data_IF_161093139298
#
_entry.id   IF_161093139298
#
_cell.length_a   1.000
_cell.length_b   1.000
_cell.length_c   1.000
_cell.angle_alpha   90.00
_cell.angle_beta   90.00
_cell.angle_gamma   90.00
#
_symmetry.space_group_name_H-M   'P 1'
#
loop_
_entity.id
_entity.type
_entity.pdbx_description
1 polymer ?
#
# COMPACT_ATOMS: atom_id res chain seq x y z
N UNK A 1 10.71 -0.35 67.65
CA UNK A 1 11.87 -0.76 67.51
C UNK A 1 11.51 -0.29 65.70
N UNK A 2 12.57 -0.13 64.95
CA UNK A 2 12.21 0.03 63.33
C UNK A 2 12.55 -1.42 62.97
N UNK A 3 11.86 -1.88 61.96
CA UNK A 3 12.69 -2.91 61.12
C UNK A 3 13.13 -2.63 59.67
N UNK A 4 14.30 -2.77 60.17
CA UNK A 4 15.61 -2.04 58.88
C UNK A 4 15.22 -3.01 57.35
N UNK A 5 14.60 -2.31 56.64
CA UNK A 5 15.05 -2.92 54.92
C UNK A 5 16.09 -2.97 54.99
N UNK A 6 16.47 -4.52 53.96
CA UNK A 6 17.70 -4.45 53.37
C UNK A 6 17.68 -3.99 51.76
N UNK A 7 17.92 -3.35 50.70
CA UNK A 7 17.98 -3.16 49.70
C UNK A 7 18.51 -4.31 48.74
N UNK A 8 17.29 -5.21 48.14
CA UNK A 8 17.31 -5.85 47.20
C UNK A 8 18.65 -6.08 46.35
N UNK A 9 19.79 -6.20 46.30
CA UNK A 9 20.99 -6.22 45.37
C UNK A 9 20.41 -7.08 44.09
N UNK A 10 20.03 -6.09 42.68
CA UNK A 10 19.27 -6.57 41.67
C UNK A 10 21.00 -7.32 40.75
N UNK A 11 21.03 -8.80 40.78
CA UNK A 11 21.83 -9.32 39.76
C UNK A 11 21.53 -8.44 38.66
N UNK A 12 22.89 -8.61 38.00
CA UNK A 12 22.71 -8.18 36.55
C UNK A 12 22.34 -9.63 35.89
N UNK A 13 21.30 -10.08 34.64
CA UNK A 13 20.71 -10.57 34.09
C UNK A 13 22.49 -11.47 33.41
N UNK A 14 22.23 -12.74 33.44
CA UNK A 14 24.13 -13.71 32.85
C UNK A 14 23.69 -13.19 31.40
N UNK A 15 23.01 -12.57 30.54
CA UNK A 15 23.39 -12.27 29.46
C UNK A 15 23.61 -10.62 28.85
N UNK A 16 23.67 -10.11 30.36
CA UNK A 16 24.32 -8.72 30.10
C UNK A 16 25.64 -8.69 30.21
N UNK A 17 26.30 -10.13 31.74
CA UNK A 17 27.28 -10.38 32.23
C UNK A 17 28.70 -11.02 31.14
N UNK A 18 27.74 -11.55 30.49
CA UNK A 18 28.48 -12.43 28.81
C UNK A 18 28.85 -11.18 27.75
N UNK A 19 27.63 -10.10 27.43
CA UNK A 19 28.15 -9.09 27.01
C UNK A 19 28.70 -8.46 27.44
N UNK A 20 29.29 -7.69 28.56
CA UNK A 20 30.35 -6.93 29.59
C UNK A 20 31.16 -7.68 29.16
N UNK A 21 31.32 -9.14 29.49
CA UNK A 21 32.65 -9.65 29.51
C UNK A 21 33.56 -9.98 27.54
N UNK A 22 32.70 -10.00 26.90
CA UNK A 22 32.97 -9.94 25.52
C UNK A 22 32.81 -8.52 24.77
N UNK A 23 32.67 -7.37 25.20
CA UNK A 23 32.71 -6.22 24.62
C UNK A 23 34.05 -5.48 25.12
N UNK A 24 34.60 -6.31 26.29
CA UNK A 24 36.18 -5.82 26.68
C UNK A 24 37.00 -6.39 26.28
N UNK A 25 36.92 -7.55 25.06
CA UNK A 25 37.90 -8.44 24.78
C UNK A 25 38.17 -8.45 23.62
N UNK A 26 36.73 -8.02 22.64
CA UNK A 26 37.10 -8.04 21.12
C UNK A 26 36.38 -6.55 20.46
N UNK A 27 36.76 -5.68 20.66
CA UNK A 27 36.79 -4.42 19.79
C UNK A 27 34.94 -4.61 19.57
N UNK A 28 34.76 -3.80 18.40
CA UNK A 28 33.25 -3.15 18.19
C UNK A 28 33.05 -4.20 17.24
N UNK A 29 33.04 -5.10 16.53
CA UNK A 29 32.88 -6.24 15.81
C UNK A 29 31.69 -7.20 16.80
N UNK A 30 31.36 -7.47 17.98
CA UNK A 30 30.05 -7.49 18.48
C UNK A 30 29.40 -7.14 18.20
N UNK A 31 29.46 -5.88 18.31
CA UNK A 31 27.97 -4.91 17.97
C UNK A 31 27.19 -5.50 16.60
N UNK A 32 27.88 -5.64 15.54
CA UNK A 32 27.20 -5.74 14.56
C UNK A 32 26.74 -7.59 14.73
N UNK A 33 27.63 -8.15 15.38
CA UNK A 33 27.03 -9.73 15.72
C UNK A 33 25.47 -9.40 16.36
N UNK A 34 25.81 -8.37 17.44
CA UNK A 34 24.67 -8.46 18.56
C UNK A 34 23.49 -7.69 17.43
N UNK A 35 23.63 -6.87 16.59
CA UNK A 35 22.54 -6.24 15.71
C UNK A 35 21.92 -7.13 15.03
N UNK A 36 23.04 -8.60 14.15
CA UNK A 36 22.59 -8.98 13.74
C UNK A 36 21.73 -10.45 13.83
N UNK A 37 21.86 -11.03 15.08
CA UNK A 37 21.16 -11.76 15.58
C UNK A 37 19.87 -11.01 16.33
N UNK A 38 20.11 -9.80 16.57
CA UNK A 38 18.19 -9.29 16.63
C UNK A 38 17.82 -9.15 15.53
N UNK A 39 17.79 -8.34 14.40
CA UNK A 39 17.32 -8.53 13.07
C UNK A 39 16.86 -10.26 12.70
N UNK A 40 17.88 -11.25 13.25
CA UNK A 40 17.53 -12.65 12.55
C UNK A 40 16.30 -12.80 13.78
N UNK A 41 15.87 -12.53 14.97
CA UNK A 41 14.61 -13.00 15.70
C UNK A 41 13.62 -12.47 15.41
N UNK A 42 13.38 -10.90 15.02
CA UNK A 42 12.22 -9.94 14.54
C UNK A 42 12.10 -10.79 13.39
N UNK A 43 12.58 -11.39 12.27
CA UNK A 43 12.62 -11.94 10.96
C UNK A 43 12.02 -13.10 11.38
N UNK A 44 12.73 -13.79 12.38
CA UNK A 44 11.75 -15.23 12.87
C UNK A 44 10.42 -14.67 13.41
N UNK A 45 10.17 -13.87 14.19
CA UNK A 45 8.84 -13.55 14.24
C UNK A 45 7.76 -13.51 13.15
N UNK A 46 8.52 -12.41 12.20
CA UNK A 46 7.65 -12.65 10.77
C UNK A 46 7.15 -13.69 10.05
N UNK A 47 8.25 -14.48 9.84
CA UNK A 47 7.77 -15.96 9.54
C UNK A 47 7.02 -17.15 10.35
N UNK A 48 6.95 -16.83 11.74
CA UNK A 48 5.66 -17.20 12.05
C UNK A 48 5.31 -16.43 12.26
N UNK A 49 4.50 -14.86 11.92
CA UNK A 49 3.31 -14.25 11.59
C UNK A 49 2.87 -14.68 10.18
N UNK A 50 3.61 -15.14 8.98
CA UNK A 50 3.54 -15.71 7.82
C UNK A 50 2.66 -16.91 8.06
N UNK A 51 3.21 -17.81 8.90
CA UNK A 51 2.81 -19.44 9.17
C UNK A 51 1.37 -19.10 9.59
N UNK A 52 1.44 -18.67 10.59
CA UNK A 52 0.12 -18.09 11.46
C UNK A 52 -1.20 -17.80 10.33
N UNK A 53 -0.69 -16.97 9.58
CA UNK A 53 -1.97 -15.84 8.50
C UNK A 53 -2.12 -17.49 7.80
N UNK A 54 -0.91 -18.35 7.12
CA UNK A 54 -1.58 -19.51 6.27
C UNK A 54 -2.35 -20.60 6.99
N UNK A 55 -2.40 -20.72 8.08
CA UNK A 55 -2.77 -21.59 8.92
C UNK A 55 -4.62 -20.87 9.26
N UNK A 56 -4.58 -19.68 9.01
CA UNK A 56 -5.90 -19.00 8.94
C UNK A 56 -5.82 -18.24 10.48
N UNK A 57 -4.99 -18.46 11.25
CA UNK A 57 -4.95 -17.69 12.88
C UNK A 57 -4.95 -16.72 12.48
N UNK A 58 -5.36 -15.36 11.95
CA UNK A 58 -5.03 -13.84 12.13
C UNK A 58 -4.84 -13.24 13.07
N UNK A 59 -5.15 -13.80 14.09
CA UNK A 59 -5.17 -13.13 15.57
C UNK A 59 -3.83 -13.36 15.55
N UNK A 60 -3.06 -14.38 15.93
CA UNK A 60 -1.69 -15.01 15.96
C UNK A 60 -0.85 -14.43 15.16
N UNK A 61 -1.09 -13.95 14.04
CA UNK A 61 -0.26 -13.46 12.63
C UNK A 61 -0.49 -11.78 13.22
N UNK A 62 -1.23 -11.12 13.61
CA UNK A 62 -0.94 -10.18 14.05
C UNK A 62 0.08 -9.52 15.16
N UNK A 63 -0.19 -10.55 16.02
CA UNK A 63 0.53 -10.73 17.56
C UNK A 63 1.88 -10.72 17.13
N UNK A 64 1.97 -11.69 16.00
CA UNK A 64 3.82 -11.58 15.23
C UNK A 64 4.24 -10.54 14.52
N UNK A 65 3.11 -10.38 13.68
CA UNK A 65 4.12 -9.33 13.20
C UNK A 65 4.40 -7.69 14.12
N UNK A 66 3.15 -7.92 15.08
CA UNK A 66 3.49 -6.56 15.97
C UNK A 66 4.49 -6.58 16.83
N UNK A 67 4.86 -7.75 17.63
CA UNK A 67 5.92 -8.34 18.15
C UNK A 67 7.38 -7.37 17.22
N UNK A 68 7.22 -8.05 15.68
CA UNK A 68 8.66 -7.58 14.49
C UNK A 68 8.61 -6.13 14.47
N UNK A 69 7.90 -5.41 14.64
CA UNK A 69 7.85 -4.17 13.87
C UNK A 69 7.82 -3.20 15.41
N UNK A 70 7.96 -3.47 16.77
CA UNK A 70 7.91 -3.26 17.61
C UNK A 70 9.69 -3.02 18.16
N UNK A 71 10.32 -4.62 17.61
CA UNK A 71 11.23 -4.42 18.20
C UNK A 71 12.80 -3.13 17.39
N UNK A 72 12.00 -2.93 16.35
CA UNK A 72 12.93 -1.68 15.75
C UNK A 72 13.90 -2.14 14.90
N UNK A 73 14.27 -3.57 14.46
CA UNK A 73 15.43 -4.04 14.26
C UNK A 73 15.01 -4.60 12.30
N UNK A 74 13.84 -4.73 12.09
CA UNK A 74 13.29 -5.00 10.40
C UNK A 74 14.55 -3.69 9.44
N UNK A 75 14.73 -4.19 8.72
CA UNK A 75 15.42 -2.46 7.59
C UNK A 75 13.62 -2.31 7.05
N UNK A 76 13.69 -1.27 6.69
CA UNK A 76 12.83 -0.79 5.72
C UNK A 76 12.25 -1.62 4.68
N UNK A 77 12.30 -2.57 4.34
CA UNK A 77 11.97 -3.44 3.25
C UNK A 77 11.30 -4.24 4.19
N UNK A 78 12.21 -5.11 4.74
CA UNK A 78 11.62 -6.14 5.22
C UNK A 78 10.30 -5.67 6.55
N UNK A 79 10.39 -4.55 6.75
CA UNK A 79 9.49 -3.86 7.90
C UNK A 79 7.64 -3.39 7.32
N UNK A 80 8.32 -3.27 5.61
CA UNK A 80 6.84 -2.67 4.85
C UNK A 80 6.61 -4.42 4.84
N UNK A 81 7.18 -5.11 4.37
CA UNK A 81 6.45 -6.56 4.42
C UNK A 81 5.80 -7.14 5.40
N UNK A 82 6.44 -6.91 6.78
CA UNK A 82 5.84 -6.88 8.38
C UNK A 82 4.29 -6.55 8.34
N UNK A 83 4.34 -5.17 7.77
CA UNK A 83 3.27 -3.92 7.76
C UNK A 83 1.91 -4.37 6.71
N UNK A 84 2.55 -4.92 5.03
CA UNK A 84 1.37 -5.68 4.60
C UNK A 84 0.83 -6.50 5.25
N UNK A 85 1.79 -7.55 5.30
CA UNK A 85 1.03 -8.90 6.24
C UNK A 85 0.28 -8.99 7.54
N UNK A 86 0.68 -8.34 8.36
CA UNK A 86 -0.15 -7.68 9.17
C UNK A 86 -2.00 -6.66 8.85
N UNK A 87 -1.22 -6.06 7.75
CA UNK A 87 -2.87 -5.43 6.82
C UNK A 87 -3.36 -6.49 6.40
N UNK A 88 -2.98 -7.61 5.58
CA UNK A 88 -3.61 -8.13 5.62
C UNK A 88 -4.36 -8.87 6.38
N UNK A 89 -3.52 -9.21 7.34
CA UNK A 89 -4.52 -10.57 8.25
C UNK A 89 -5.32 -9.42 9.09
N UNK A 90 -5.11 -7.97 9.36
CA UNK A 90 -6.33 -6.83 9.83
C UNK A 90 -7.64 -7.08 8.80
N UNK A 91 -7.51 -7.26 7.30
CA UNK A 91 -8.31 -6.99 6.65
C UNK A 91 -9.17 -8.47 6.66
N UNK A 92 -8.57 -9.19 6.92
CA UNK A 92 -9.31 -10.69 6.39
C UNK A 92 -9.94 -10.56 7.87
N UNK A 93 -9.69 -9.70 8.94
CA UNK A 93 -10.44 -9.84 10.38
C UNK A 93 -12.02 -8.86 10.09
N UNK A 94 -12.12 -8.01 9.22
CA UNK A 94 -12.75 -7.16 8.59
C UNK A 94 -12.41 -5.86 8.99
N UNK A 95 -11.35 -5.60 9.73
CA UNK A 95 -11.00 -4.25 10.30
C UNK A 95 -9.80 -3.66 9.65
N UNK A 96 -10.50 -3.30 8.35
CA UNK A 96 -10.51 -2.19 7.23
C UNK A 96 -9.52 -0.95 7.48
N UNK A 97 -9.79 -0.71 8.51
CA UNK A 97 -9.40 0.62 9.08
C UNK A 97 -7.61 0.71 9.30
N UNK A 98 -7.29 -0.27 10.19
CA UNK A 98 -6.45 -0.69 10.86
C UNK A 98 -5.22 -1.47 9.46
N UNK A 99 -5.87 -2.32 8.48
CA UNK A 99 -5.09 -2.49 7.69
C UNK A 99 -4.35 -1.20 6.80
N UNK A 100 -5.63 -0.57 5.88
CA UNK A 100 -5.16 0.90 5.14
C UNK A 100 -3.98 1.84 5.82
N UNK A 101 -4.15 1.53 7.52
CA UNK A 101 -2.90 1.98 8.26
C UNK A 101 -2.01 1.63 7.90
N UNK A 102 -1.90 0.37 7.93
CA UNK A 102 -0.38 -0.65 8.10
C UNK A 102 0.21 -0.80 6.65
N UNK A 103 -1.11 -0.75 5.80
CA UNK A 103 -0.33 -0.60 4.07
C UNK A 103 0.01 0.60 4.13
N UNK A 104 -0.66 1.81 4.93
CA UNK A 104 0.05 3.18 4.10
C UNK A 104 1.46 3.45 5.28
N UNK A 105 2.03 2.70 6.09
CA UNK A 105 3.08 2.50 6.08
C UNK A 105 3.98 1.89 5.58
N UNK A 106 3.46 0.81 5.28
CA UNK A 106 4.61 0.08 4.11
C UNK A 106 4.99 0.91 2.95
N UNK A 107 3.96 1.51 2.30
CA UNK A 107 3.91 2.52 1.10
C UNK A 107 4.70 3.55 1.00
N UNK A 108 5.18 4.28 2.00
CA UNK A 108 5.75 5.43 3.35
C UNK A 108 7.06 4.66 2.75
N UNK A 109 7.68 3.47 3.72
CA UNK A 109 8.97 2.94 3.78
C UNK A 109 9.41 2.46 2.48
N UNK A 110 8.14 1.87 1.83
CA UNK A 110 8.85 1.52 -0.06
C UNK A 110 8.25 2.17 -0.62
N UNK A 111 8.02 2.88 -1.80
CA UNK A 111 7.44 3.60 -2.54
C UNK A 111 6.74 2.72 -3.78
N UNK A 112 8.07 1.73 -4.08
CA UNK A 112 7.68 0.97 -5.23
C UNK A 112 7.04 -0.53 -4.70
N UNK A 113 6.56 -0.61 -3.68
CA UNK A 113 5.54 -1.54 -3.24
C UNK A 113 4.55 -1.92 -3.78
N UNK A 114 4.05 -2.45 -5.38
CA UNK A 114 2.91 -2.54 -5.79
C UNK A 114 1.74 -3.07 -5.08
N UNK A 115 2.28 -4.33 -4.37
CA UNK A 115 0.88 -4.83 -3.39
C UNK A 115 0.54 -4.25 -2.72
N UNK A 116 1.32 -3.66 -1.97
CA UNK A 116 0.99 -2.89 -0.41
C UNK A 116 -0.45 -1.83 -1.05
N UNK A 117 -0.29 -1.00 -2.56
CA UNK A 117 -0.92 -0.23 -2.76
C UNK A 117 -2.22 -0.83 -3.27
N UNK A 118 -1.87 -2.31 -4.16
CA UNK A 118 -2.85 -3.20 -4.22
C UNK A 118 -3.78 -3.66 -3.01
N UNK A 119 -3.24 -4.12 -2.17
CA UNK A 119 -4.43 -4.44 -0.97
C UNK A 119 -4.79 -3.10 -0.21
N UNK A 120 -4.17 -2.12 -0.46
CA UNK A 120 -4.73 -0.70 0.63
C UNK A 120 -5.96 -0.43 -0.66
N UNK A 121 -5.42 -0.23 -1.83
CA UNK A 121 -6.72 0.11 -2.84
C UNK A 121 -7.85 -1.12 -2.27
N UNK A 122 -7.67 -2.62 -2.51
CA UNK A 122 -9.07 -2.78 -1.96
C UNK A 122 -9.52 -2.81 -0.70
N UNK A 123 -9.03 -2.10 0.23
CA UNK A 123 -9.11 -1.87 1.60
C UNK A 123 -9.96 -0.35 1.87
N UNK A 124 -9.54 0.22 0.90
CA UNK A 124 -10.08 1.80 0.59
C UNK A 124 -11.49 1.62 -0.01
N UNK A 125 -11.91 0.95 -0.92
CA UNK A 125 -12.99 -0.10 -1.17
C UNK A 125 -14.10 0.09 -0.41
N UNK A 126 -13.24 -1.09 0.38
CA UNK A 126 -14.44 -1.53 1.57
C UNK A 126 -15.16 -0.57 2.19
N UNK A 127 -13.96 0.74 2.55
CA UNK A 127 -14.41 1.70 3.07
C UNK A 127 -15.06 2.43 2.42
N UNK A 128 -15.72 2.21 1.20
CA UNK A 128 -15.95 3.08 0.58
C UNK A 128 -15.56 4.63 -0.29
N UNK A 129 -13.82 5.17 0.29
CA UNK A 129 -12.99 5.70 -0.01
C UNK A 129 -12.65 5.54 -1.23
N UNK A 130 -13.25 5.66 -2.37
CA UNK A 130 -13.32 5.61 -3.88
C UNK A 130 -12.27 6.25 -4.58
N UNK A 131 -11.93 7.53 -4.26
CA UNK A 131 -11.01 8.07 -5.11
C UNK A 131 -9.87 7.94 -4.55
N UNK A 132 -9.48 7.90 -3.06
CA UNK A 132 -7.68 6.71 -2.59
C UNK A 132 -8.15 5.50 -3.04
N UNK A 133 -8.66 4.81 -3.63
CA UNK A 133 -8.23 3.59 -3.90
C UNK A 133 -8.38 3.69 -5.73
N UNK A 134 -8.59 4.89 -6.05
CA UNK A 134 -8.23 4.58 -7.58
C UNK A 134 -6.57 5.52 -7.57
N UNK A 135 -6.90 6.10 -6.81
CA UNK A 135 -5.06 6.80 -6.79
C UNK A 135 -4.44 6.01 -6.51
N UNK A 136 -4.50 4.92 -5.52
CA UNK A 136 -3.67 3.59 -5.38
C UNK A 136 -3.47 2.53 -6.71
N UNK A 137 -4.95 2.09 -7.22
CA UNK A 137 -4.35 1.70 -8.62
C UNK A 137 -3.62 2.25 -9.68
N UNK A 138 -4.18 3.17 -9.62
CA UNK A 138 -3.20 3.98 -11.08
C UNK A 138 -1.56 3.90 -10.52
N UNK A 139 -1.42 4.37 -9.20
CA UNK A 139 0.05 3.43 -8.74
C UNK A 139 0.35 2.24 -8.75
N UNK A 140 -0.32 1.58 -8.81
CA UNK A 140 0.18 -0.08 -8.92
C UNK A 140 -0.22 -0.51 -10.60
N UNK A 141 -0.82 0.29 -11.66
CA UNK A 141 -0.84 0.21 -12.94
C UNK A 141 0.81 0.89 -13.49
N UNK A 142 1.39 1.94 -12.62
CA UNK A 142 2.05 2.77 -13.09
C UNK A 142 3.22 1.75 -12.43
N UNK A 143 3.53 1.20 -11.71
CA UNK A 143 4.50 0.06 -11.25
C UNK A 143 4.35 -0.87 -12.03
N UNK A 144 3.05 -1.68 -12.27
CA UNK A 144 3.03 -2.96 -12.99
C UNK A 144 2.27 -2.86 -14.28
N UNK A 145 2.32 -2.64 -15.06
CA UNK A 145 1.40 -1.99 -16.51
C UNK A 145 0.88 -3.28 -16.76
N UNK A 146 1.41 -4.77 -16.71
CA UNK A 146 0.89 -5.80 -17.32
C UNK A 146 -0.16 -6.53 -16.43
N UNK A 147 -0.22 -6.26 -15.21
CA UNK A 147 -1.15 -6.68 -14.38
C UNK A 147 -2.53 -6.34 -14.72
N UNK A 148 -3.32 -7.57 -15.34
CA UNK A 148 -5.01 -7.22 -15.57
C UNK A 148 -5.79 -7.26 -14.56
N UNK A 149 -5.32 -7.68 -13.45
CA UNK A 149 -6.26 -7.57 -12.37
C UNK A 149 -6.40 -5.94 -11.39
N UNK A 150 -5.67 -5.46 -11.54
CA UNK A 150 -5.64 -3.93 -11.22
C UNK A 150 -6.29 -3.09 -12.14
N UNK A 151 -6.50 -3.59 -13.65
CA UNK A 151 -7.47 -2.63 -14.64
C UNK A 151 -8.71 -3.17 -14.30
N UNK A 152 -8.58 -4.58 -14.13
CA UNK A 152 -10.10 -5.32 -13.96
C UNK A 152 -11.13 -4.54 -12.76
N UNK A 153 -9.84 -4.09 -11.25
CA UNK A 153 -10.19 -4.10 -10.12
C UNK A 153 -10.81 -2.61 -10.24
N UNK A 154 -9.63 -1.71 -10.74
CA UNK A 154 -10.25 -0.04 -11.03
C UNK A 154 -11.48 -0.26 -11.81
N UNK A 155 -11.75 -1.03 -12.82
CA UNK A 155 -12.93 -0.96 -13.48
C UNK A 155 -14.26 -0.99 -12.23
N UNK A 156 -14.24 -1.66 -11.01
CA UNK A 156 -15.50 -1.88 -10.17
C UNK A 156 -15.28 -0.56 -9.82
N UNK A 157 -14.42 0.54 -9.29
CA UNK A 157 -14.18 1.44 -8.66
C UNK A 157 -14.73 2.97 -9.61
N UNK A 158 -14.50 2.39 -10.69
CA UNK A 158 -14.85 3.33 -11.88
C UNK A 158 -16.55 3.14 -12.04
N UNK A 159 -16.64 2.13 -11.97
CA UNK A 159 -18.44 2.04 -12.14
C UNK A 159 -19.42 2.57 -10.73
N UNK A 160 -18.42 2.00 -9.78
CA UNK A 160 -19.18 2.81 -8.41
C UNK A 160 -19.41 4.39 -8.35
N UNK A 161 -18.23 4.85 -9.75
CA UNK A 161 -18.25 6.58 -9.71
C UNK A 161 -19.27 7.26 -10.66
N UNK A 162 -20.14 6.03 -11.33
CA UNK A 162 -20.37 6.22 -12.69
C UNK A 162 -19.71 6.14 -14.09
N UNK A 163 -18.73 6.52 -14.07
CA UNK A 163 -17.27 6.54 -14.83
C UNK A 163 -17.81 4.92 -16.04
N UNK A 164 -18.50 4.67 -16.34
CA UNK A 164 -18.91 3.98 -17.07
C UNK A 164 -18.01 3.24 -18.60
N UNK A 165 -17.56 4.26 -19.34
CA UNK A 165 -16.71 4.39 -20.59
C UNK A 165 -15.28 3.86 -20.08
N UNK A 166 -14.78 5.07 -18.87
CA UNK A 166 -13.42 4.08 -18.60
C UNK A 166 -13.35 3.18 -18.09
N UNK A 167 -14.23 2.47 -16.97
CA UNK A 167 -14.41 0.90 -16.74
C UNK A 167 -14.23 -0.16 -17.84
N UNK A 168 -15.55 0.09 -18.95
CA UNK A 168 -15.17 -0.37 -20.09
C UNK A 168 -13.55 -0.54 -20.50
N UNK A 169 -13.20 0.70 -20.69
CA UNK A 169 -11.76 0.71 -21.06
C UNK A 169 -10.86 -0.14 -20.52
N UNK A 170 -10.68 -0.26 -18.93
CA UNK A 170 -10.02 -0.94 -18.04
C UNK A 170 -10.13 -2.35 -18.44
N UNK A 171 -11.33 -2.79 -18.44
CA UNK A 171 -12.19 -4.24 -18.73
C UNK A 171 -11.10 -4.77 -20.05
N UNK A 172 -11.58 -3.94 -20.88
CA UNK A 172 -10.59 -3.77 -21.97
C UNK A 172 -9.16 -4.44 -22.08
N UNK A 173 -8.68 -3.66 -21.27
CA UNK A 173 -7.10 -3.54 -21.10
C UNK A 173 -6.71 -5.16 -20.62
N UNK A 174 -7.74 -5.34 -19.60
CA UNK A 174 -7.85 -6.54 -18.72
C UNK A 174 -7.56 -7.99 -19.34
N UNK A 175 -8.58 -7.76 -20.57
CA UNK A 175 -9.11 -9.07 -21.69
C UNK A 175 -8.17 -8.89 -22.24
N UNK A 176 -7.25 -7.44 -23.31
CA UNK A 176 -6.20 -7.84 -24.11
C UNK A 176 -4.92 -8.23 -23.19
N UNK A 177 -4.35 -8.28 -21.96
CA UNK A 177 -3.09 -8.96 -20.93
C UNK A 177 -3.91 -10.28 -20.78
N UNK A 178 -5.06 -10.86 -20.73
CA UNK A 178 -5.65 -11.85 -20.31
C UNK A 178 -6.67 -12.76 -20.98
N UNK A 179 -6.81 -12.79 -22.02
CA UNK A 179 -7.18 -12.70 -22.92
C UNK A 179 -8.26 -14.03 -22.90
N UNK A 180 -7.76 -15.33 -22.04
CA UNK A 180 -8.50 -16.47 -21.74
C UNK A 180 -9.05 -15.88 -20.32
N UNK A 181 -9.14 -15.39 -19.71
CA UNK A 181 -9.89 -15.24 -17.93
C UNK A 181 -11.18 -14.75 -18.63
N UNK A 182 -12.29 -15.47 -18.01
CA UNK A 182 -13.30 -15.91 -18.53
C UNK A 182 -14.45 -14.75 -17.79
N UNK A 183 -13.70 -14.28 -16.67
CA UNK A 183 -14.18 -12.96 -15.48
C UNK A 183 -14.41 -12.08 -16.42
N UNK A 184 -13.16 -11.67 -17.11
CA UNK A 184 -12.78 -9.80 -17.54
C UNK A 184 -13.65 -10.40 -18.88
N UNK A 185 -13.72 -11.48 -19.37
CA UNK A 185 -14.71 -11.23 -20.84
C UNK A 185 -15.98 -11.55 -20.87
N UNK A 186 -16.55 -12.17 -19.26
CA UNK A 186 -17.87 -11.51 -19.00
C UNK A 186 -18.48 -10.40 -18.64
N UNK A 187 -17.55 -9.70 -17.73
CA UNK A 187 -17.71 -8.69 -17.30
C UNK A 187 -17.78 -7.88 -18.60
N UNK A 188 -16.77 -7.18 -19.33
CA UNK A 188 -16.80 -6.38 -20.65
C UNK A 188 -17.93 -6.63 -21.18
N UNK A 189 -18.47 -7.88 -21.58
CA UNK A 189 -19.93 -8.20 -22.00
C UNK A 189 -20.96 -7.43 -21.84
N UNK A 190 -21.20 -8.14 -20.05
CA UNK A 190 -22.18 -7.10 -19.39
C UNK A 190 -22.22 -6.01 -19.48
N UNK A 191 -20.80 -5.24 -19.21
CA UNK A 191 -20.71 -3.75 -19.56
C UNK A 191 -20.97 -2.96 -20.65
N UNK A 192 -21.00 -3.64 -21.84
CA UNK A 192 -21.13 -3.30 -23.51
C UNK A 192 -22.48 -3.37 -23.30
N UNK A 193 -23.31 -4.68 -22.69
CA UNK A 193 -24.56 -4.44 -23.44
C UNK A 193 -25.49 -3.56 -22.38
N UNK A 194 -24.91 -3.57 -21.22
CA UNK A 194 -25.48 -2.30 -20.41
C UNK A 194 -25.48 -0.78 -21.51
N UNK A 195 -24.38 -0.61 -21.88
CA UNK A 195 -23.96 0.75 -22.47
C UNK A 195 -24.73 0.87 -23.64
N UNK A 196 -25.27 -0.25 -24.48
CA UNK A 196 -26.05 -0.50 -25.44
C UNK A 196 -27.50 0.10 -24.60
N UNK A 197 -27.73 -0.63 -24.42
CA UNK A 197 -29.25 -0.40 -23.73
C UNK A 197 -29.42 1.10 -22.72
N UNK A 198 -28.05 1.74 -22.69
CA UNK A 198 -28.51 2.64 -22.11
C UNK A 198 -27.53 3.87 -22.60
N UNK A 199 -27.12 4.23 -23.62
CA UNK A 199 -26.21 5.08 -23.92
C UNK A 199 -25.54 5.92 -23.90
N UNK A 200 -24.63 6.66 -22.73
CA UNK A 200 -24.24 8.15 -22.31
C UNK A 200 -25.20 8.71 -23.36
N UNK A 201 -26.19 9.60 -22.15
CA UNK A 201 -26.49 10.60 -23.27
C UNK A 201 -25.87 11.41 -23.00
N UNK A 202 -25.42 11.84 -24.15
CA UNK A 202 -23.83 12.75 -24.67
C UNK A 202 -24.56 14.22 -24.30
N UNK A 203 -24.08 14.17 -23.25
CA UNK A 203 -23.95 16.05 -22.18
C UNK A 203 -23.33 16.84 -23.52
N UNK A 204 -25.28 17.12 -24.28
CA UNK A 204 -24.55 18.12 -25.41
C UNK A 204 -23.34 19.32 -24.75
N UNK A 205 -22.26 19.38 -25.05
CA UNK A 205 -21.53 19.94 -25.11
C UNK A 205 -21.69 21.05 -25.49
N UNK A 206 -22.24 22.12 -24.17
CA UNK A 206 -22.50 23.86 -24.79
C UNK A 206 -21.41 23.90 -25.51
N UNK A 207 -22.17 24.57 -26.41
CA UNK A 207 -21.11 25.21 -27.50
C UNK A 207 -19.96 26.28 -26.78
N UNK A 208 -19.12 25.69 -26.71
CA UNK A 208 -17.51 26.16 -26.30
C UNK A 208 -18.14 27.64 -26.50
N UNK A 209 -18.41 28.65 -25.41
CA UNK A 209 -18.59 29.89 -25.61
C UNK A 209 -17.27 30.27 -26.14
N UNK A 210 -17.08 30.98 -27.10
CA UNK A 210 -15.82 31.55 -27.67
C UNK A 210 -14.59 31.86 -27.13
N UNK A 211 -13.30 31.35 -27.41
CA UNK A 211 -12.66 32.38 -26.53
C UNK A 211 -12.63 33.79 -27.28
N UNK A 212 -12.25 34.54 -25.78
CA UNK A 212 -12.54 35.96 -26.17
C UNK A 212 -11.43 36.26 -27.27
N UNK A 213 -11.90 36.93 -28.80
CA UNK A 213 -10.80 37.35 -29.59
C UNK A 213 -9.72 37.91 -28.88
N UNK A 214 -8.53 37.68 -29.28
CA UNK A 214 -7.09 38.32 -28.77
C UNK A 214 -7.53 39.67 -29.17
N UNK A 215 -7.11 40.60 -28.47
CA UNK A 215 -7.14 41.95 -29.01
C UNK A 215 -5.87 42.37 -29.84
N UNK A 216 -6.63 42.27 -31.08
CA UNK A 216 -5.73 43.16 -32.48
C UNK A 216 -5.69 44.32 -32.37
N UNK A 217 -4.62 45.16 -32.04
CA UNK A 217 -4.31 46.71 -31.90
C UNK A 217 -3.89 47.43 -31.20
N UNK A 218 -2.51 47.16 -30.79
CA UNK A 218 -1.16 48.56 -30.47
C UNK A 218 -0.35 48.23 -31.08
N UNK A 219 0.04 48.97 -32.09
CA UNK A 219 1.45 48.59 -33.17
C UNK A 219 1.85 49.83 -31.99
N UNK A 220 3.47 49.34 -32.25
CA UNK A 220 4.86 50.44 -31.31
C UNK A 220 4.93 51.48 -32.55
N UNK A 221 4.93 52.60 -31.84
CA UNK A 221 5.55 53.72 -33.09
C UNK A 221 6.95 53.41 -33.07
N UNK A 222 6.85 53.69 -34.73
CA UNK A 222 8.44 53.75 -35.50
C UNK A 222 9.15 55.16 -35.15
N UNK A 223 10.51 54.60 -34.51
CA UNK A 223 11.34 55.93 -34.56
C UNK A 223 11.31 56.58 -35.88
N UNK A 224 11.57 57.71 -35.80
CA UNK A 224 11.70 59.12 -36.68
C UNK A 224 13.38 58.77 -36.46
N UNK A 225 13.60 59.10 -37.79
CA UNK A 225 15.06 58.94 -38.27
C UNK A 225 15.15 60.50 -38.62
N UNK A 226 15.65 61.66 -37.84
CA UNK A 226 16.49 62.94 -37.46
C UNK A 226 18.10 62.42 -37.59
#
# INVERSE_FOLDING_TARGET
MPTSGHPRRGLIPLALLLALLLALTAGPAWAGALDDLEESAALDDVASGLAARGRGDQTGAIKRFTHALESGRLSPENRAVALNNRGNAHDDLGNSEQAVEDYSQAVKLVPGFAEAYYNRAFALFKLGRLDDALIDLDRVIALSPHLASAYFNRSFILLAKGLVARAISDVDKAVQLEPTNAKYRQHLAELQAAEAKHPPQEIKRAPQEGKPASPEGQRPPQPRND
#
